data_IF_952749065650
#
_entry.id   IF_952749065650
#
_cell.length_a   1.000
_cell.length_b   1.000
_cell.length_c   1.000
_cell.angle_alpha   90.00
_cell.angle_beta   90.00
_cell.angle_gamma   90.00
#
_symmetry.space_group_name_H-M   'P 1'
#
loop_
_entity.id
_entity.type
_entity.pdbx_description
1 polymer ?
#
# COMPACT_ATOMS: atom_id res chain seq x y z
N UNK A 1 11.40 45.84 -11.21
CA UNK A 1 10.37 44.76 -11.51
C UNK A 1 11.32 43.55 -10.76
N UNK A 2 10.91 42.83 -8.96
CA UNK A 2 11.97 42.13 -8.73
C UNK A 2 11.24 40.63 -9.00
N UNK A 3 11.71 39.60 -9.52
CA UNK A 3 11.12 38.24 -9.55
C UNK A 3 11.73 37.37 -7.96
N UNK A 4 9.90 37.43 -8.12
CA UNK A 4 9.66 36.48 -7.16
C UNK A 4 10.00 34.81 -7.33
N UNK A 5 11.09 34.36 -7.87
CA UNK A 5 11.33 32.59 -8.12
C UNK A 5 10.63 32.33 -7.12
N UNK A 6 9.04 31.65 -7.27
CA UNK A 6 8.75 30.91 -5.70
C UNK A 6 9.66 29.96 -6.00
N UNK A 7 10.52 29.50 -5.35
CA UNK A 7 11.46 28.06 -5.20
C UNK A 7 10.21 27.43 -4.52
N UNK A 8 9.30 26.30 -5.55
CA UNK A 8 8.60 25.18 -4.84
C UNK A 8 9.39 23.61 -4.56
N UNK A 9 10.43 23.95 -4.17
CA UNK A 9 10.77 22.60 -3.18
C UNK A 9 9.83 21.76 -2.16
N UNK A 10 9.17 21.30 -3.02
CA UNK A 10 8.36 20.28 -2.67
C UNK A 10 9.52 18.91 -2.55
N UNK A 11 9.30 18.97 -1.10
CA UNK A 11 10.63 17.85 -0.88
C UNK A 11 9.51 16.45 -0.77
N UNK A 12 9.17 16.11 -2.12
CA UNK A 12 8.52 14.35 -2.26
C UNK A 12 9.45 13.62 -1.27
N UNK A 13 9.05 13.49 -0.27
CA UNK A 13 9.35 12.35 1.04
C UNK A 13 8.72 11.22 0.56
N UNK A 14 9.45 10.26 -0.71
CA UNK A 14 9.36 8.91 -0.61
C UNK A 14 10.68 8.62 -0.01
N UNK A 15 10.78 7.75 0.77
CA UNK A 15 11.58 7.12 1.72
C UNK A 15 12.75 6.80 0.47
N UNK A 16 12.07 5.79 -0.51
CA UNK A 16 13.21 5.42 -1.18
C UNK A 16 13.43 6.05 -2.62
N UNK A 17 12.74 6.98 -2.42
CA UNK A 17 13.35 8.60 -3.46
C UNK A 17 13.47 7.70 -4.86
N UNK A 18 12.18 6.34 -5.37
CA UNK A 18 12.60 6.44 -6.82
C UNK A 18 11.96 7.28 -7.53
N UNK A 19 11.92 8.24 -7.40
CA UNK A 19 11.74 9.37 -8.97
C UNK A 19 12.66 9.88 -9.22
N UNK A 20 13.90 9.57 -8.59
CA UNK A 20 15.50 10.28 -8.59
C UNK A 20 16.13 9.02 -9.23
N UNK A 21 16.22 7.82 -9.53
CA UNK A 21 16.81 7.19 -9.21
C UNK A 21 17.15 6.80 -11.05
N UNK A 22 17.67 5.71 -11.48
CA UNK A 22 17.52 5.12 -12.98
C UNK A 22 16.29 4.51 -13.26
N UNK A 23 15.94 4.60 -14.08
CA UNK A 23 14.98 3.82 -14.88
C UNK A 23 15.01 2.29 -14.71
N UNK A 24 15.96 1.80 -14.92
CA UNK A 24 16.23 0.20 -14.40
C UNK A 24 16.07 -0.13 -13.00
N UNK A 25 16.17 1.13 -12.13
CA UNK A 25 15.98 0.98 -10.93
C UNK A 25 14.37 1.24 -10.71
N UNK A 26 14.04 1.93 -11.51
CA UNK A 26 12.49 2.22 -10.70
C UNK A 26 11.63 0.55 -11.04
N UNK A 27 12.13 0.35 -12.62
CA UNK A 27 11.51 -0.60 -12.96
C UNK A 27 11.87 -1.80 -11.73
N UNK A 28 12.93 -2.37 -11.56
CA UNK A 28 13.08 -3.27 -10.65
C UNK A 28 12.67 -3.04 -9.23
N UNK A 29 12.35 -1.72 -8.94
CA UNK A 29 11.56 -1.76 -7.31
C UNK A 29 9.87 -1.81 -8.18
N UNK A 30 9.47 -1.83 -8.47
CA UNK A 30 8.25 -2.21 -9.30
C UNK A 30 7.81 -3.51 -9.14
N UNK A 31 8.52 -4.59 -9.98
CA UNK A 31 8.89 -5.47 -10.05
C UNK A 31 8.58 -6.47 -8.73
N UNK A 32 9.95 -5.51 -7.55
CA UNK A 32 9.94 -5.94 -6.52
C UNK A 32 9.18 -5.85 -5.96
N UNK A 33 8.36 -4.61 -5.63
CA UNK A 33 6.95 -4.34 -5.10
C UNK A 33 5.42 -5.21 -5.42
N UNK A 34 5.34 -5.38 -6.64
CA UNK A 34 4.53 -6.57 -7.10
C UNK A 34 4.92 -8.17 -6.76
N UNK A 35 5.85 -8.68 -6.96
CA UNK A 35 6.23 -9.67 -6.62
C UNK A 35 5.54 -9.86 -4.80
N UNK A 36 6.45 -8.51 -4.09
CA UNK A 36 5.68 -8.59 -2.36
C UNK A 36 4.41 -8.31 -2.77
N UNK A 37 3.52 -7.78 -3.09
CA UNK A 37 2.21 -8.04 -3.17
C UNK A 37 1.59 -9.67 -3.43
N UNK A 38 2.02 -9.93 -4.76
CA UNK A 38 1.49 -11.44 -4.49
C UNK A 38 2.39 -11.95 -3.54
N UNK A 39 3.00 -12.40 -2.83
CA UNK A 39 3.42 -13.47 -1.50
C UNK A 39 2.98 -13.21 -0.54
N UNK A 40 2.32 -11.45 -0.41
CA UNK A 40 0.93 -10.43 1.13
C UNK A 40 -0.03 -12.02 0.07
N UNK A 41 -0.79 -12.31 -0.73
CA UNK A 41 -1.79 -12.69 -0.94
C UNK A 41 -1.88 -14.20 -1.11
N UNK A 42 -0.77 -14.90 -0.96
CA UNK A 42 -0.74 -15.89 -0.65
C UNK A 42 -1.22 -16.38 1.07
N UNK A 43 -0.88 -15.28 1.87
CA UNK A 43 -1.56 -15.60 3.25
C UNK A 43 -2.54 -14.89 3.93
N UNK A 44 -3.43 -16.22 3.74
CA UNK A 44 -4.53 -15.89 3.94
C UNK A 44 -5.41 -17.03 4.86
N UNK A 45 -6.67 -16.35 5.37
CA UNK A 45 -7.44 -17.09 5.96
C UNK A 45 -8.65 -17.65 5.02
N UNK A 46 -9.02 -18.58 4.45
CA UNK A 46 -10.33 -18.75 3.35
C UNK A 46 -11.13 -18.70 3.79
N UNK A 47 -12.06 -18.02 3.85
CA UNK A 47 -13.45 -17.44 3.83
C UNK A 47 -14.22 -16.99 2.60
N UNK A 48 -15.63 -17.23 2.86
CA UNK A 48 -16.45 -16.95 1.70
C UNK A 48 -17.32 -15.47 1.92
N UNK A 49 -18.01 -14.26 1.19
CA UNK A 49 -17.15 -14.78 -0.28
C UNK A 49 -16.03 -13.90 -0.68
N UNK A 50 -15.39 -13.25 0.37
CA UNK A 50 -14.33 -12.36 0.54
C UNK A 50 -13.10 -13.48 1.48
N UNK A 51 -11.81 -13.24 1.00
CA UNK A 51 -10.67 -14.02 1.96
C UNK A 51 -9.99 -13.02 3.02
N UNK A 52 -9.87 -13.05 4.21
CA UNK A 52 -8.96 -12.54 4.72
C UNK A 52 -7.37 -12.58 4.16
N UNK A 53 -6.77 -11.50 4.04
CA UNK A 53 -5.66 -11.90 3.21
C UNK A 53 -4.07 -10.92 3.56
N UNK A 54 -3.22 -10.76 3.62
CA UNK A 54 -1.94 -9.65 4.05
C UNK A 54 -2.29 -8.64 3.00
N UNK A 55 -2.57 -9.00 1.89
CA UNK A 55 -2.67 -8.09 0.50
C UNK A 55 -3.07 -6.44 1.14
N UNK A 56 -3.69 -6.52 1.91
CA UNK A 56 -4.20 -4.45 2.20
C UNK A 56 -3.00 -4.39 3.13
N UNK A 57 -2.16 -5.05 3.55
CA UNK A 57 -0.59 -5.01 4.64
C UNK A 57 0.25 -4.00 4.13
N UNK A 58 0.17 -5.05 2.80
CA UNK A 58 1.12 -4.69 1.57
C UNK A 58 1.30 -3.86 0.69
N UNK A 59 -0.28 -3.71 0.35
CA UNK A 59 -0.97 -1.98 -0.52
C UNK A 59 -0.43 -1.00 0.36
N UNK A 60 -0.81 -1.03 1.70
CA UNK A 60 -0.26 0.47 2.46
C UNK A 60 1.12 0.64 2.53
N UNK A 61 1.84 -0.77 2.64
CA UNK A 61 3.47 -0.57 3.09
C UNK A 61 3.89 -0.18 2.03
N UNK A 62 3.92 -0.93 0.77
CA UNK A 62 4.31 -0.40 -0.60
C UNK A 62 3.52 1.02 -0.92
N UNK A 63 2.67 1.86 -0.78
CA UNK A 63 2.27 3.16 -1.00
C UNK A 63 3.51 3.72 0.17
N UNK A 64 3.07 3.71 1.40
CA UNK A 64 4.03 4.41 1.93
C UNK A 64 5.99 4.48 1.93
N UNK A 65 6.27 3.15 1.02
CA UNK A 65 7.60 3.21 1.05
C UNK A 65 8.23 3.89 -0.41
N UNK A 66 7.20 3.50 -1.22
CA UNK A 66 6.97 3.86 -2.90
C UNK A 66 7.34 5.31 -2.93
N UNK A 67 5.85 6.07 -2.31
CA UNK A 67 4.95 7.33 -2.30
C UNK A 67 3.85 7.23 -3.31
N UNK A 68 3.20 7.88 -3.71
CA UNK A 68 1.90 8.06 -4.45
C UNK A 68 2.06 7.79 -5.74
N UNK A 69 2.92 8.08 -6.19
CA UNK A 69 3.16 7.44 -7.84
C UNK A 69 3.57 5.76 -7.79
N UNK A 70 4.96 6.17 -7.18
CA UNK A 70 5.04 4.35 -7.49
C UNK A 70 4.34 3.46 -6.88
N UNK A 71 3.89 4.08 -5.63
CA UNK A 71 3.11 3.15 -4.99
C UNK A 71 1.45 2.42 -5.52
N UNK A 72 1.19 3.74 -6.39
CA UNK A 72 -0.18 3.42 -7.10
C UNK A 72 0.21 2.73 -8.33
N UNK A 73 1.63 3.17 -9.26
CA UNK A 73 1.40 2.65 -10.37
C UNK A 73 2.14 0.47 -10.31
N UNK A 74 2.99 0.70 -8.80
CA UNK A 74 2.81 -0.89 -8.62
C UNK A 74 2.25 -1.70 -8.45
N UNK A 75 1.31 -1.19 -7.40
CA UNK A 75 -0.14 -1.65 -7.32
C UNK A 75 -1.28 -1.99 -8.33
N UNK A 76 -1.26 -0.96 -9.47
CA UNK A 76 -1.91 -1.16 -10.42
C UNK A 76 -1.15 -2.14 -11.57
N UNK A 77 0.18 -2.11 -11.40
CA UNK A 77 1.16 -3.71 -12.00
C UNK A 77 0.37 -4.65 -11.94
N UNK A 78 0.50 -4.76 -10.24
CA UNK A 78 0.26 -6.38 -9.74
C UNK A 78 -1.20 -6.44 -10.16
N UNK A 79 -1.84 -5.79 -10.74
CA UNK A 79 -3.58 -5.99 -10.85
C UNK A 79 -3.69 -6.22 -11.80
N UNK A 80 -2.95 -5.99 -12.78
CA UNK A 80 -2.85 -5.87 -14.12
C UNK A 80 -2.30 -7.12 -14.66
N UNK A 81 -1.35 -7.84 -13.80
CA UNK A 81 -0.55 -9.21 -13.89
C UNK A 81 -1.58 -9.98 -13.22
N UNK A 82 -2.67 -10.08 -12.45
CA UNK A 82 -3.52 -10.95 -12.04
C UNK A 82 -4.64 -10.66 -13.31
N UNK A 83 -5.24 -9.95 -13.39
CA UNK A 83 -5.92 -9.64 -14.67
C UNK A 83 -5.88 -10.17 -15.82
N UNK A 84 -4.09 -10.14 -16.10
CA UNK A 84 -4.07 -10.99 -17.05
C UNK A 84 -3.59 -12.33 -17.54
N UNK A 85 -3.77 -13.03 -16.10
CA UNK A 85 -3.96 -14.71 -15.95
C UNK A 85 -2.65 -15.16 -14.91
N UNK A 86 -2.13 -13.95 -14.27
CA UNK A 86 -1.35 -14.51 -13.39
C UNK A 86 -1.62 -14.73 -12.05
N UNK A 87 -1.14 -15.90 -11.46
CA UNK A 87 -1.54 -16.04 -10.09
C UNK A 87 -1.01 -15.59 -9.13
N UNK A 88 -1.64 -14.05 -9.08
CA UNK A 88 -0.98 -13.08 -8.31
C UNK A 88 -2.18 -12.61 -7.23
N UNK A 89 -3.37 -12.92 -7.10
CA UNK A 89 -4.58 -12.78 -6.25
C UNK A 89 -4.32 -13.35 -5.26
N UNK A 90 -5.31 -13.42 -4.46
CA UNK A 90 -5.92 -13.95 -3.46
C UNK A 90 -5.72 -15.72 -3.58
N UNK A 91 -4.73 -16.02 -2.46
CA UNK A 91 -4.83 -17.80 -2.79
C UNK A 91 -4.09 -18.52 -4.14
N UNK A 92 -3.54 -17.45 -4.74
CA UNK A 92 -3.11 -17.63 -5.93
C UNK A 92 -4.27 -17.36 -7.41
N UNK A 93 -4.76 -16.77 -7.21
CA UNK A 93 -6.13 -16.52 -7.77
C UNK A 93 -5.53 -15.62 -9.24
N UNK A 94 -6.41 -15.58 -10.33
CA UNK A 94 -5.87 -15.35 -11.49
C UNK A 94 -6.82 -15.23 -12.35
N UNK A 95 -7.00 -13.88 -13.33
CA UNK A 95 -7.89 -13.51 -14.71
C UNK A 95 -8.56 -12.68 -13.88
N UNK A 96 -9.48 -11.91 -15.35
CA UNK A 96 -10.78 -10.63 -14.96
C UNK A 96 -11.61 -11.16 -14.40
N UNK A 97 -12.17 -12.46 -14.23
CA UNK A 97 -13.35 -12.46 -13.50
C UNK A 97 -13.63 -12.06 -12.43
N UNK A 98 -12.00 -12.24 -11.36
CA UNK A 98 -12.04 -11.76 -9.80
C UNK A 98 -12.52 -10.26 -9.65
N UNK A 99 -11.94 -9.62 -11.08
CA UNK A 99 -12.46 -8.11 -10.44
C UNK A 99 -13.63 -7.67 -11.00
N UNK A 100 -14.22 -8.35 -11.60
CA UNK A 100 -15.98 -8.99 -11.60
C UNK A 100 -17.08 -9.01 -10.30
N UNK A 101 -16.31 -10.15 -9.63
CA UNK A 101 -17.07 -10.81 -8.29
C UNK A 101 -16.94 -10.13 -7.49
N UNK A 102 -16.95 -10.69 -6.22
CA UNK A 102 -17.27 -10.04 -4.75
C UNK A 102 -15.82 -9.51 -4.43
N UNK A 103 -15.52 -9.74 -4.81
CA UNK A 103 -13.60 -9.13 -4.45
C UNK A 103 -13.36 -7.97 -5.54
N UNK A 104 -13.93 -7.44 -6.29
CA UNK A 104 -13.78 -6.49 -7.26
C UNK A 104 -13.36 -5.68 -6.72
N UNK A 105 -14.30 -4.65 -5.90
CA UNK A 105 -14.58 -3.26 -5.01
C UNK A 105 -13.02 -3.26 -3.99
N UNK A 106 -12.74 -4.35 -3.56
CA UNK A 106 -11.75 -4.14 -2.42
C UNK A 106 -10.23 -4.12 -3.62
N UNK A 107 -10.05 -4.95 -4.86
CA UNK A 107 -9.11 -4.57 -5.51
C UNK A 107 -8.77 -3.27 -6.64
N UNK A 108 -10.31 -3.01 -6.52
CA UNK A 108 -10.41 -1.37 -7.59
C UNK A 108 -9.81 -0.37 -6.50
N UNK A 109 -10.08 -0.72 -5.00
CA UNK A 109 -9.73 0.42 -4.32
C UNK A 109 -8.08 0.23 -4.09
N UNK A 110 -7.63 -0.79 -4.48
CA UNK A 110 -5.93 -1.03 -3.61
C UNK A 110 -4.85 0.50 -4.04
N UNK A 111 -5.15 0.35 -5.74
CA UNK A 111 -4.40 1.97 -5.73
C UNK A 111 -4.37 3.28 -5.75
N UNK A 112 -5.71 3.20 -4.87
CA UNK A 112 -6.25 4.62 -4.56
C UNK A 112 -5.92 4.63 -2.99
N UNK A 113 -5.95 3.57 -1.99
CA UNK A 113 -5.29 3.19 -1.25
C UNK A 113 -3.64 3.44 -0.81
N UNK A 114 -3.03 2.86 -1.45
CA UNK A 114 -1.75 3.17 -2.12
C UNK A 114 -1.42 4.12 -2.37
N UNK A 115 -2.04 4.78 -2.99
CA UNK A 115 -2.25 6.12 -3.49
C UNK A 115 -1.94 7.22 -2.40
N UNK A 116 -2.80 7.50 -1.90
CA UNK A 116 -3.28 8.30 -0.28
C UNK A 116 -2.43 8.03 0.62
N UNK A 117 -1.90 6.46 0.81
CA UNK A 117 -0.99 6.36 2.23
C UNK A 117 0.17 6.97 1.66
N UNK A 118 0.61 6.69 0.61
CA UNK A 118 2.20 7.30 0.24
C UNK A 118 1.74 8.76 0.43
N UNK A 119 0.92 9.32 -0.20
CA UNK A 119 0.89 10.82 -0.33
C UNK A 119 0.54 11.56 1.14
N UNK A 120 0.27 10.22 2.39
CA UNK A 120 0.40 11.12 3.86
C UNK A 120 1.65 10.77 4.03
N UNK A 121 2.59 9.28 3.78
CA UNK A 121 3.55 9.50 4.58
C UNK A 121 4.64 10.20 4.08
N UNK A 122 4.64 11.10 2.09
CA UNK A 122 5.14 12.21 2.05
C UNK A 122 4.94 13.33 2.75
N UNK A 123 3.96 13.57 3.02
CA UNK A 123 4.20 14.91 4.53
C UNK A 123 4.21 14.35 6.05
N UNK A 124 5.14 12.83 6.44
CA UNK A 124 5.36 13.32 7.28
C UNK A 124 4.73 11.98 8.75
N UNK A 125 3.25 11.54 7.58
CA UNK A 125 2.75 10.02 8.01
C UNK A 125 3.56 9.17 8.42
N UNK A 126 4.96 8.78 8.38
CA UNK A 126 5.90 7.70 8.56
C UNK A 126 6.53 7.46 9.90
N UNK A 127 7.17 6.75 9.63
CA UNK A 127 8.25 5.67 10.67
C UNK A 127 8.48 6.69 12.17
N UNK A 128 9.06 8.00 11.59
CA UNK A 128 9.60 8.64 11.82
C UNK A 128 8.05 9.36 13.42
N UNK A 129 7.13 8.89 13.09
CA UNK A 129 6.05 9.86 13.54
C UNK A 129 5.26 7.89 13.87
N UNK A 130 5.24 7.22 14.46
CA UNK A 130 4.78 6.21 14.22
C UNK A 130 3.36 6.00 14.48
N UNK A 131 3.01 6.98 14.84
CA UNK A 131 1.55 7.17 15.84
C UNK A 131 0.28 7.49 14.20
N UNK A 132 0.96 8.50 13.51
CA UNK A 132 0.57 9.17 12.13
C UNK A 132 0.64 8.05 11.28
N UNK A 133 1.46 7.58 11.29
CA UNK A 133 1.85 6.20 10.24
C UNK A 133 1.02 5.17 10.00
N UNK A 134 0.63 4.28 11.44
CA UNK A 134 -0.59 3.96 12.21
C UNK A 134 -1.76 4.36 11.40
N UNK A 135 -2.00 5.69 11.44
CA UNK A 135 -3.08 6.65 11.11
C UNK A 135 -3.40 6.93 9.68
N UNK A 136 -2.49 6.56 9.25
CA UNK A 136 -2.34 6.68 7.87
C UNK A 136 -2.89 5.59 6.93
N UNK A 137 -2.03 4.23 7.54
CA UNK A 137 -2.57 2.85 7.13
C UNK A 137 -4.13 2.39 7.70
N UNK A 138 -4.30 3.14 8.57
CA UNK A 138 -5.26 2.56 9.26
C UNK A 138 -6.79 3.33 8.63
N UNK A 139 -6.37 4.13 7.64
CA UNK A 139 -7.27 5.09 7.05
C UNK A 139 -7.38 5.03 5.45
N UNK A 140 -6.50 4.08 5.13
CA UNK A 140 -5.93 3.14 3.92
C UNK A 140 -7.32 1.80 3.77
N UNK A 141 -7.01 1.32 5.42
CA UNK A 141 -7.50 -0.02 5.42
C UNK A 141 -8.86 0.44 5.08
N UNK A 142 -9.51 1.21 6.34
CA UNK A 142 -11.01 1.38 6.83
C UNK A 142 -11.30 2.02 4.83
N UNK A 143 -11.00 2.90 4.18
CA UNK A 143 -11.27 3.15 2.46
C UNK A 143 -11.20 1.76 1.80
N UNK A 144 -10.71 0.85 2.23
CA UNK A 144 -10.78 -0.24 1.32
C UNK A 144 -11.99 -0.96 1.39
N UNK A 145 -11.89 -1.14 2.88
CA UNK A 145 -13.36 -1.51 3.44
C UNK A 145 -14.72 -0.95 2.73
N UNK A 146 -14.77 0.12 3.06
CA UNK A 146 -15.95 0.69 2.98
C UNK A 146 -16.12 0.75 1.79
N UNK A 147 -15.41 1.25 0.30
CA UNK A 147 -14.82 1.09 -1.25
C UNK A 147 -15.58 -0.54 -1.31
N UNK A 148 -14.70 -1.73 -0.88
CA UNK A 148 -15.43 -3.22 -1.27
C UNK A 148 -16.44 -3.51 -0.79
N UNK A 149 -16.98 -3.47 0.62
CA UNK A 149 -18.30 -3.46 1.18
C UNK A 149 -19.83 -2.70 0.07
N UNK A 150 -19.04 -1.30 -0.35
CA UNK A 150 -19.88 -1.04 -0.84
C UNK A 150 -20.37 -1.64 -2.34
N UNK A 151 -19.20 -2.20 -2.90
CA UNK A 151 -19.28 -2.82 -4.28
C UNK A 151 -19.99 -4.42 -3.76
N UNK A 152 -19.62 -5.02 -2.68
CA UNK A 152 -20.00 -5.81 -2.40
C UNK A 152 -22.06 -6.26 -2.08
N UNK A 153 -22.24 -4.93 -1.25
CA UNK A 153 -23.36 -4.80 -0.97
C UNK A 153 -24.99 -4.32 -2.03
N UNK A 154 -23.47 -4.28 -3.57
CA UNK A 154 -24.59 -4.02 -4.77
C UNK A 154 -24.82 -5.19 -5.05
N UNK A 155 -24.12 -6.30 -4.75
CA UNK A 155 -24.04 -7.95 -5.04
C UNK A 155 -25.28 -8.15 -4.33
N UNK A 156 -25.49 -8.59 -2.97
CA UNK A 156 -25.70 -9.17 -2.18
C UNK A 156 -26.60 -8.96 -1.01
N UNK A 157 -26.89 -7.48 -0.84
CA UNK A 157 -27.39 -6.76 -0.10
C UNK A 157 -26.74 -6.14 1.08
N UNK A 158 -26.92 -5.01 1.66
CA UNK A 158 -26.14 -4.47 2.31
C UNK A 158 -26.04 -4.58 3.63
N UNK A 159 -26.67 -5.86 4.42
CA UNK A 159 -26.75 -6.89 5.46
C UNK A 159 -25.40 -7.66 5.30
N UNK A 160 -25.95 -8.81 4.54
CA UNK A 160 -24.43 -9.43 4.09
C UNK A 160 -23.38 -9.17 3.67
N UNK A 161 -23.18 -8.35 3.13
CA UNK A 161 -22.05 -6.95 2.91
C UNK A 161 -21.18 -6.83 4.07
N UNK A 162 -21.92 -5.67 4.50
CA UNK A 162 -21.41 -5.54 6.23
C UNK A 162 -21.35 -7.31 6.94
N UNK A 163 -21.77 -7.82 7.55
CA UNK A 163 -21.59 -8.98 8.15
C UNK A 163 -19.79 -10.03 7.61
N UNK A 164 -19.96 -9.96 6.18
CA UNK A 164 -19.23 -10.52 5.79
C UNK A 164 -17.97 -10.09 4.75
N UNK A 165 -18.16 -8.84 4.58
CA UNK A 165 -17.32 -8.17 4.06
C UNK A 165 -16.54 -6.75 4.99
N UNK A 166 -17.02 -6.27 5.88
CA UNK A 166 -16.88 -5.18 6.56
C UNK A 166 -16.21 -6.06 8.12
N UNK A 167 -17.00 -6.58 8.87
CA UNK A 167 -16.92 -6.81 10.44
C UNK A 167 -15.74 -7.78 10.27
N UNK A 168 -15.34 -8.76 9.93
CA UNK A 168 -14.17 -9.71 9.97
C UNK A 168 -13.15 -9.15 9.67
N UNK A 169 -12.26 -8.26 9.02
CA UNK A 169 -12.22 -7.73 8.47
C UNK A 169 -10.94 -6.59 9.96
N UNK A 170 -12.05 -5.51 10.61
CA UNK A 170 -11.50 -4.70 11.28
C UNK A 170 -10.56 -4.88 12.35
N UNK A 171 -10.67 -5.82 12.82
CA UNK A 171 -9.25 -6.66 13.75
C UNK A 171 -7.89 -6.80 13.02
N UNK A 172 -8.57 -6.86 11.83
CA UNK A 172 -7.00 -7.49 10.62
C UNK A 172 -6.54 -6.52 10.32
N UNK A 173 -7.89 -5.24 10.04
CA UNK A 173 -7.39 -3.79 9.63
C UNK A 173 -6.38 -3.18 10.54
N UNK A 174 -6.57 -3.06 11.88
CA UNK A 174 -6.01 -2.74 13.24
C UNK A 174 -4.77 -3.20 13.38
N UNK A 175 -4.54 -4.26 13.50
CA UNK A 175 -3.77 -5.38 13.82
C UNK A 175 -2.28 -5.11 12.28
N UNK A 176 -2.90 -5.32 11.20
CA UNK A 176 -2.18 -4.91 9.67
C UNK A 176 -1.70 -3.61 10.19
N UNK A 177 -2.38 -2.36 10.29
CA UNK A 177 -2.12 -1.10 10.72
C UNK A 177 -0.79 -0.73 11.53
N UNK A 178 -0.80 -1.72 12.68
CA UNK A 178 0.23 -1.42 13.56
C UNK A 178 1.34 -2.20 13.16
N UNK A 179 1.15 -3.02 12.86
CA UNK A 179 2.97 -4.55 11.93
C UNK A 179 3.15 -3.27 11.08
N UNK A 180 2.17 -2.70 10.52
CA UNK A 180 3.10 -1.73 8.91
C UNK A 180 3.53 -0.72 9.37
N UNK A 181 3.06 0.37 10.51
CA UNK A 181 3.50 0.98 11.06
C UNK A 181 4.84 1.14 11.62
N UNK A 182 4.90 -0.13 13.03
CA UNK A 182 6.08 -0.74 13.16
C UNK A 182 7.42 -1.21 12.06
N UNK A 183 6.67 -1.51 10.79
CA UNK A 183 7.85 -1.87 9.58
C UNK A 183 8.13 -0.78 9.07
N UNK A 184 7.29 0.52 9.13
CA UNK A 184 7.87 1.90 8.60
C UNK A 184 8.88 2.24 9.75
N UNK A 185 8.80 2.29 11.10
CA UNK A 185 9.68 2.83 12.08
C UNK A 185 11.10 2.22 12.07
N UNK A 186 10.60 1.14 11.47
CA UNK A 186 11.96 0.10 11.33
C UNK A 186 13.09 0.59 10.28
N UNK A 187 12.16 0.51 9.66
CA UNK A 187 13.33 1.43 8.54
C UNK A 187 13.81 2.69 8.37
N UNK A 188 12.81 3.34 9.48
CA UNK A 188 13.15 4.74 9.39
C UNK A 188 14.15 4.83 10.39
N UNK A 189 14.89 4.06 10.85
CA UNK A 189 16.18 4.13 12.46
C UNK A 189 17.16 3.43 12.11
N UNK A 190 16.85 2.98 10.85
CA UNK A 190 18.19 1.73 10.26
C UNK A 190 18.80 3.48 9.12
N UNK A 191 18.30 4.42 8.53
CA UNK A 191 18.92 5.80 7.70
C UNK A 191 19.11 6.39 8.74
N UNK A 192 19.29 6.25 10.05
CA UNK A 192 19.27 7.65 11.06
C UNK A 192 20.98 7.18 11.47
N UNK A 193 21.87 6.49 10.94
CA UNK A 193 23.12 6.46 10.84
C UNK A 193 23.95 7.46 10.08
N UNK A 194 24.70 8.57 11.30
CA UNK A 194 25.25 9.40 10.38
C UNK A 194 26.71 9.17 9.40
N UNK A 195 26.66 8.87 8.42
CA UNK A 195 28.11 8.46 7.64
C UNK A 195 29.37 9.14 8.14
N UNK A 196 29.56 9.16 9.42
CA UNK A 196 30.91 10.52 10.14
C UNK A 196 31.82 8.98 10.19
N UNK A 197 32.54 8.66 9.14
CA UNK A 197 34.22 8.50 9.28
C UNK A 197 34.79 9.00 8.17
N UNK A 198 35.05 10.50 8.70
CA UNK A 198 36.05 11.51 7.71
C UNK A 198 36.55 12.17 8.75
N UNK A 199 37.22 12.11 10.09
CA UNK A 199 38.23 13.12 10.72
C UNK A 199 39.24 12.53 11.70
N UNK A 200 39.49 11.09 10.79
CA UNK A 200 40.88 10.87 11.67
C UNK A 200 41.54 11.17 10.60
N UNK A 201 42.25 12.26 10.17
CA UNK A 201 43.34 12.43 9.41
C UNK A 201 43.88 13.46 9.74
N UNK A 202 45.66 13.53 10.19
CA UNK A 202 46.09 14.07 10.68
C UNK A 202 46.43 15.33 11.79
#
# INVERSE_FOLDING_TARGET
MTNIAVSTRQSSFSPLQLHSRSVAWQFGAVVLGSLFLALSSYIEVPMVPVPVTMQTFAVTLVGALYGWRFGALTIAAWLVEGAAGFPVLAGGAAGVQHFMGPTGGYLFSFPIVGAIVGWLAERGWNGNRVMLAFAAMLIGNLLCLVLGTAWLAAMIGAEKAITFGFLPFIVGGLLKSALGAATLKLFSTYRAEPRDRSSKTQ
#
